data_IF_587762095167
#
_entry.id   IF_587762095167
#
_cell.length_a   1.000
_cell.length_b   1.000
_cell.length_c   1.000
_cell.angle_alpha   90.00
_cell.angle_beta   90.00
_cell.angle_gamma   90.00
#
_symmetry.space_group_name_H-M   'P 1'
#
loop_
_entity.id
_entity.type
_entity.pdbx_description
1 polymer ?
#
# COMPACT_ATOMS: atom_id res chain seq x y z
N UNK A 1 44.96 37.77 24.64
CA UNK A 1 44.48 38.44 23.94
C UNK A 1 44.35 37.40 22.45
N UNK A 2 45.80 36.62 22.05
CA UNK A 2 45.43 36.00 20.36
C UNK A 2 44.78 34.58 21.21
N UNK A 3 45.05 34.24 22.39
CA UNK A 3 44.13 32.90 22.85
C UNK A 3 42.89 32.96 22.90
N UNK A 4 42.25 34.15 23.02
CA UNK A 4 41.02 34.08 23.38
C UNK A 4 40.31 34.13 21.95
N UNK A 5 40.71 34.94 21.01
CA UNK A 5 40.37 34.94 19.77
C UNK A 5 40.23 33.87 19.31
N UNK A 6 41.47 32.82 19.00
CA UNK A 6 41.55 31.27 18.94
C UNK A 6 40.25 30.75 19.39
N UNK A 7 39.77 30.85 20.86
CA UNK A 7 39.15 29.62 21.18
C UNK A 7 37.27 30.35 21.26
N UNK A 8 37.28 31.71 20.75
CA UNK A 8 36.20 32.04 19.67
C UNK A 8 35.50 31.50 18.95
N UNK A 9 36.82 31.53 17.89
CA UNK A 9 36.39 30.71 16.68
C UNK A 9 36.72 29.10 17.02
N UNK A 10 37.26 28.91 17.18
CA UNK A 10 36.81 27.13 17.54
C UNK A 10 35.38 26.90 18.15
N UNK A 11 34.57 27.89 19.09
CA UNK A 11 33.52 27.86 19.41
C UNK A 11 32.53 28.18 18.51
N UNK A 12 32.62 28.78 17.92
CA UNK A 12 31.87 29.41 16.15
C UNK A 12 31.84 28.36 15.44
N UNK A 13 32.80 27.26 15.20
CA UNK A 13 32.61 26.21 14.44
C UNK A 13 32.09 25.02 14.84
N UNK A 14 32.14 25.32 16.41
CA UNK A 14 31.31 24.10 16.49
C UNK A 14 29.94 24.26 16.78
N UNK A 15 29.50 25.46 16.46
CA UNK A 15 28.03 25.56 16.49
C UNK A 15 27.54 25.80 15.11
N UNK A 16 28.14 25.53 13.88
CA UNK A 16 27.79 24.92 12.83
C UNK A 16 27.23 23.76 12.24
N UNK A 17 27.65 22.74 13.35
CA UNK A 17 27.91 21.36 12.99
C UNK A 17 26.44 20.60 13.05
N UNK A 18 26.27 20.19 12.49
CA UNK A 18 24.47 19.13 12.29
C UNK A 18 23.44 19.80 12.13
N UNK A 19 23.11 19.57 10.83
CA UNK A 19 21.38 20.00 11.02
C UNK A 19 20.92 18.83 10.64
N UNK A 20 19.51 18.07 11.17
CA UNK A 20 18.80 17.11 11.77
C UNK A 20 18.64 16.86 10.04
N UNK A 21 19.43 15.35 9.35
CA UNK A 21 19.07 14.68 8.71
C UNK A 21 17.17 14.57 8.20
N UNK A 22 16.66 15.27 6.85
CA UNK A 22 15.11 15.45 6.74
C UNK A 22 14.98 13.72 6.99
N UNK A 23 14.01 13.05 7.42
CA UNK A 23 13.31 11.76 7.42
C UNK A 23 13.23 11.51 6.27
N UNK A 24 12.85 10.18 5.63
CA UNK A 24 12.96 9.55 4.40
C UNK A 24 12.19 8.49 4.65
N UNK A 25 11.60 8.60 3.13
CA UNK A 25 10.33 7.36 2.97
C UNK A 25 11.54 6.21 3.15
N UNK A 26 10.99 5.09 3.62
CA UNK A 26 11.39 3.65 3.54
C UNK A 26 11.83 3.06 2.47
N UNK A 27 12.72 2.01 2.12
CA UNK A 27 13.38 1.50 0.78
C UNK A 27 12.34 0.90 0.57
N UNK A 28 10.94 0.37 1.52
CA UNK A 28 10.56 -0.86 0.96
C UNK A 28 10.99 -2.37 0.82
N UNK A 29 10.18 -3.11 0.13
CA UNK A 29 10.76 -4.68 -0.18
C UNK A 29 10.84 -4.49 -2.01
N UNK A 30 11.85 -5.04 -2.09
CA UNK A 30 12.71 -5.14 -3.53
C UNK A 30 11.80 -5.56 -4.69
N UNK A 31 11.48 -7.09 -3.97
CA UNK A 31 10.54 -7.68 -4.88
C UNK A 31 8.92 -7.45 -5.02
N UNK A 32 8.33 -6.83 -4.21
CA UNK A 32 7.06 -6.03 -4.08
C UNK A 32 6.85 -4.78 -5.18
N UNK A 33 8.25 -3.78 -5.10
CA UNK A 33 8.25 -2.75 -5.97
C UNK A 33 7.77 -3.00 -7.28
N UNK A 34 6.09 -2.56 -7.86
CA UNK A 34 5.74 -2.76 -9.39
C UNK A 34 4.17 -2.41 -9.17
N UNK A 35 3.75 -2.85 -9.79
CA UNK A 35 1.99 -2.41 -10.42
C UNK A 35 1.73 -4.41 -10.51
N UNK A 36 0.74 -4.56 -9.60
CA UNK A 36 0.30 -5.61 -9.38
C UNK A 36 -0.99 -6.17 -9.53
N UNK A 37 -1.82 -6.93 -10.40
CA UNK A 37 -3.07 -6.70 -10.49
C UNK A 37 -3.57 -8.44 -10.33
N UNK A 38 -4.24 -8.68 -9.70
CA UNK A 38 -4.95 -10.19 -9.63
C UNK A 38 -5.71 -10.61 -10.45
N UNK A 39 -4.85 -11.98 -11.26
CA UNK A 39 -5.47 -12.63 -11.85
C UNK A 39 -6.96 -13.61 -11.63
N UNK A 40 -7.64 -13.13 -12.41
CA UNK A 40 -9.30 -13.45 -12.32
C UNK A 40 -9.49 -15.25 -12.26
N UNK A 41 -10.14 -15.54 -11.45
CA UNK A 41 -10.14 -16.82 -10.82
C UNK A 41 -11.19 -17.33 -11.88
N UNK A 42 -11.07 -18.43 -12.60
CA UNK A 42 -12.23 -19.04 -13.22
C UNK A 42 -13.92 -19.18 -13.18
N UNK A 43 -14.04 -19.29 -12.20
CA UNK A 43 -15.26 -19.21 -11.70
C UNK A 43 -15.91 -17.80 -11.19
N UNK A 44 -15.47 -16.48 -11.15
CA UNK A 44 -15.19 -15.61 -10.39
C UNK A 44 -17.41 -15.27 -11.13
N UNK A 45 -17.76 -15.59 -12.14
CA UNK A 45 -19.02 -14.96 -12.59
C UNK A 45 -19.96 -15.88 -11.98
N UNK A 46 -19.41 -17.46 -11.22
CA UNK A 46 -20.30 -18.08 -10.29
C UNK A 46 -20.34 -17.44 -8.88
N UNK A 47 -19.79 -16.53 -8.48
CA UNK A 47 -19.42 -16.21 -7.05
C UNK A 47 -20.94 -14.78 -6.85
N UNK A 48 -21.79 -15.13 -6.00
CA UNK A 48 -22.41 -13.85 -5.18
C UNK A 48 -21.82 -12.79 -4.99
N UNK A 49 -20.48 -12.61 -4.81
CA UNK A 49 -19.88 -11.35 -4.82
C UNK A 49 -18.07 -11.66 -4.65
N UNK A 50 -17.22 -11.04 -5.85
CA UNK A 50 -16.22 -10.55 -6.08
C UNK A 50 -15.44 -9.91 -6.10
N UNK A 51 -14.17 -9.32 -5.40
CA UNK A 51 -13.15 -8.35 -5.28
C UNK A 51 -11.80 -8.54 -5.82
N UNK A 52 -12.09 -8.22 -7.47
CA UNK A 52 -10.41 -8.01 -7.68
C UNK A 52 -9.86 -7.06 -7.11
N UNK A 53 -8.21 -7.30 -6.86
CA UNK A 53 -7.33 -6.57 -5.96
C UNK A 53 -6.05 -6.29 -6.93
N UNK A 54 -5.86 -5.06 -6.93
CA UNK A 54 -4.64 -4.29 -7.46
C UNK A 54 -4.23 -3.81 -6.87
N UNK A 55 -2.62 -3.61 -6.37
CA UNK A 55 -1.63 -3.64 -5.53
C UNK A 55 -0.70 -2.13 -6.64
N UNK A 56 -0.06 -1.22 -5.99
CA UNK A 56 0.90 -0.46 -6.12
C UNK A 56 1.33 -0.40 -5.18
N UNK A 57 2.87 -1.42 -5.11
CA UNK A 57 3.98 -0.69 -4.32
C UNK A 57 5.24 0.32 -4.78
N UNK A 58 5.25 1.21 -3.52
CA UNK A 58 6.38 2.24 -4.07
C UNK A 58 7.16 2.67 -2.92
N UNK A 59 8.35 1.97 -2.56
CA UNK A 59 9.18 2.56 -1.19
C UNK A 59 8.57 1.55 -0.40
N UNK A 60 8.28 2.36 0.52
CA UNK A 60 7.72 1.60 2.12
C UNK A 60 5.50 2.01 1.43
N UNK A 61 5.20 2.84 0.30
CA UNK A 61 4.17 3.10 0.55
C UNK A 61 3.11 1.84 -0.18
N UNK A 62 1.94 1.72 0.21
CA UNK A 62 1.17 0.71 -0.75
C UNK A 62 -0.05 1.30 -1.47
N UNK A 63 -0.54 1.58 -2.34
CA UNK A 63 -1.51 1.81 -3.23
C UNK A 63 -2.69 0.67 -3.43
N UNK A 64 -3.86 0.38 -3.32
CA UNK A 64 -4.94 -0.68 -3.10
C UNK A 64 -6.28 -0.10 -4.43
N UNK A 65 -6.50 -0.55 -5.26
CA UNK A 65 -7.66 -0.80 -6.12
C UNK A 65 -8.52 -1.97 -5.47
N UNK A 66 -9.88 -1.84 -5.43
CA UNK A 66 -10.75 -3.10 -5.17
C UNK A 66 -11.98 -3.06 -6.24
N UNK A 67 -11.52 -3.74 -7.42
CA UNK A 67 -13.13 -3.54 -7.84
C UNK A 67 -13.89 -5.10 -7.72
N UNK A 68 -15.47 -4.56 -6.91
CA UNK A 68 -15.92 -5.45 -6.73
C UNK A 68 -17.58 -5.55 -7.58
N UNK A 69 -17.46 -6.52 -7.52
CA UNK A 69 -18.55 -7.39 -8.47
C UNK A 69 -19.59 -8.23 -7.44
N UNK A 70 -20.90 -7.84 -7.21
CA UNK A 70 -22.35 -8.58 -6.67
C UNK A 70 -23.03 -8.91 -7.34
N UNK A 71 -24.03 -9.83 -6.89
CA UNK A 71 -25.22 -10.12 -7.89
C UNK A 71 -26.06 -9.77 -6.89
N UNK A 72 -26.34 -9.78 -5.43
CA UNK A 72 -27.35 -9.27 -3.90
C UNK A 72 -26.65 -8.22 -3.92
N UNK A 73 -27.77 -6.95 -3.76
CA UNK A 73 -27.70 -6.10 -3.18
C UNK A 73 -28.19 -5.46 -1.61
N UNK A 74 -26.41 -5.84 -1.15
CA UNK A 74 -27.10 -5.07 0.48
C UNK A 74 -26.35 -3.79 1.03
N UNK A 75 -26.39 -3.11 -0.06
CA UNK A 75 -26.42 -1.44 0.40
C UNK A 75 -27.48 -0.92 -0.61
N UNK A 76 -27.47 -0.08 0.24
CA UNK A 76 -28.70 1.13 -0.63
C UNK A 76 -28.92 1.44 -2.06
N UNK A 77 -29.75 1.37 -2.68
CA UNK A 77 -29.81 1.40 -4.28
C UNK A 77 -28.58 2.49 -4.92
N UNK A 78 -28.52 3.80 -4.25
CA UNK A 78 -28.01 4.72 -4.67
C UNK A 78 -26.17 4.10 -4.68
N UNK A 79 -26.10 3.24 -4.01
CA UNK A 79 -24.63 2.92 -3.60
C UNK A 79 -24.91 1.26 -4.17
N UNK A 80 -25.58 0.91 -4.59
CA UNK A 80 -25.26 -0.40 -5.34
C UNK A 80 -24.96 -0.67 -6.71
N UNK A 81 -24.88 0.55 -7.64
CA UNK A 81 -24.41 0.59 -8.59
C UNK A 81 -24.49 -0.64 -9.70
N UNK A 82 -25.45 -1.14 -9.76
CA UNK A 82 -25.74 -2.47 -10.51
C UNK A 82 -25.07 -3.51 -10.41
N UNK A 83 -24.37 -3.63 -9.20
CA UNK A 83 -23.54 -4.51 -8.74
C UNK A 83 -22.39 -4.52 -9.18
N UNK A 84 -21.33 -3.78 -8.93
CA UNK A 84 -20.15 -2.81 -9.55
C UNK A 84 -19.45 -1.68 -9.23
N UNK A 85 -18.60 -1.56 -8.14
CA UNK A 85 -18.01 -0.47 -7.76
C UNK A 85 -16.63 -1.01 -7.12
N UNK A 86 -15.82 0.28 -7.07
CA UNK A 86 -14.67 0.05 -6.43
C UNK A 86 -14.16 0.84 -5.25
N UNK A 87 -13.02 0.47 -4.72
CA UNK A 87 -13.01 1.23 -3.64
C UNK A 87 -11.42 0.66 -3.60
N UNK A 88 -10.76 2.07 -3.10
CA UNK A 88 -9.63 2.62 -2.37
C UNK A 88 -8.65 2.72 -1.22
N UNK A 89 -7.51 2.45 -1.13
CA UNK A 89 -7.10 2.44 0.44
C UNK A 89 -5.29 2.98 -0.26
N UNK A 90 -4.94 3.74 0.44
CA UNK A 90 -3.29 4.12 0.74
C UNK A 90 -2.80 3.90 2.38
N UNK A 91 -1.76 3.35 1.88
CA UNK A 91 -0.82 3.35 3.38
C UNK A 91 0.71 2.82 3.33
N UNK A 92 0.92 2.57 4.06
CA UNK A 92 2.48 1.46 4.25
C UNK A 92 1.93 0.06 4.06
N UNK A 93 3.19 -0.84 4.27
CA UNK A 93 3.15 -1.98 4.47
C UNK A 93 4.35 -2.68 5.08
N UNK A 94 4.06 -3.74 5.80
CA UNK A 94 5.28 -4.42 6.29
C UNK A 94 5.49 -6.05 5.92
N UNK A 95 6.45 -6.62 5.69
CA UNK A 95 6.54 -8.35 5.83
C UNK A 95 7.40 -7.89 6.99
N UNK A 96 6.60 -9.29 7.85
CA UNK A 96 7.91 -10.37 8.94
C UNK A 96 7.01 -11.65 8.58
N UNK A 97 8.45 -12.42 8.26
CA UNK A 97 8.53 -14.01 8.12
C UNK A 97 7.68 -14.36 6.81
N UNK A 98 6.84 -14.68 6.40
CA UNK A 98 6.17 -15.25 5.39
C UNK A 98 5.12 -14.31 5.19
N UNK A 99 4.77 -13.57 6.24
CA UNK A 99 3.98 -12.43 6.06
C UNK A 99 3.67 -11.21 5.29
N UNK A 100 3.00 -10.84 4.54
CA UNK A 100 2.44 -9.68 4.17
C UNK A 100 1.29 -8.48 4.95
N UNK A 101 1.88 -7.72 5.64
CA UNK A 101 0.96 -6.76 6.44
C UNK A 101 0.33 -5.16 5.55
N UNK A 102 -0.47 -5.10 5.57
CA UNK A 102 -1.07 -4.32 4.98
C UNK A 102 -1.29 -3.11 5.61
N UNK A 103 -1.10 -2.20 6.08
CA UNK A 103 -1.48 -1.08 7.18
C UNK A 103 -1.95 0.39 6.62
N UNK A 104 -3.45 0.07 6.13
CA UNK A 104 -3.74 1.59 4.94
C UNK A 104 -5.11 1.74 5.35
N UNK A 105 -5.63 2.84 4.90
CA UNK A 105 -7.09 3.35 5.29
C UNK A 105 -7.82 3.51 3.92
N UNK A 106 -9.23 3.58 4.04
CA UNK A 106 -9.88 3.15 2.35
C UNK A 106 -10.02 4.66 2.20
N UNK A 107 -9.82 5.06 1.27
CA UNK A 107 -9.65 6.34 0.11
C UNK A 107 -10.28 6.65 -0.77
N UNK A 108 -10.58 8.06 -1.06
CA UNK A 108 -11.48 8.34 -2.33
C UNK A 108 -10.89 7.58 -3.34
N UNK A 109 -11.03 8.06 -4.63
CA UNK A 109 -10.28 7.56 -6.05
C UNK A 109 -9.10 8.28 -6.28
N UNK A 110 -8.89 9.70 -5.86
CA UNK A 110 -7.68 10.60 -5.64
C UNK A 110 -6.90 10.14 -4.55
N UNK A 111 -6.66 9.27 -3.57
CA UNK A 111 -6.33 9.01 -2.52
C UNK A 111 -6.29 9.60 -1.96
N UNK A 112 -7.25 10.61 -1.43
CA UNK A 112 -7.34 11.25 -0.26
C UNK A 112 -8.58 10.61 0.31
N UNK A 113 -7.98 10.93 1.87
CA UNK A 113 -8.95 10.11 3.05
C UNK A 113 -10.56 10.29 2.78
N UNK A 114 -11.48 9.27 3.11
CA UNK A 114 -12.63 8.75 3.21
C UNK A 114 -13.09 8.68 4.57
N UNK A 115 -14.34 10.13 4.59
CA UNK A 115 -14.88 9.85 6.13
C UNK A 115 -16.27 9.36 6.37
N UNK A 116 -17.17 9.94 4.73
CA UNK A 116 -18.35 9.13 4.60
C UNK A 116 -18.55 8.38 3.16
N UNK A 117 -20.01 8.35 3.13
CA UNK A 117 -20.08 7.67 1.51
C UNK A 117 -20.14 5.85 1.57
N UNK A 118 -20.68 5.82 0.59
CA UNK A 118 -21.42 4.67 0.14
C UNK A 118 -19.43 3.72 0.22
N UNK A 119 -20.13 2.22 0.67
CA UNK A 119 -18.93 1.33 1.35
C UNK A 119 -18.24 1.36 2.26
N UNK A 120 -17.05 1.27 2.25
CA UNK A 120 -16.29 0.54 3.28
C UNK A 120 -15.36 2.16 3.54
N UNK A 121 -15.08 2.28 4.87
CA UNK A 121 -14.75 3.54 5.38
C UNK A 121 -13.23 3.12 6.76
N UNK A 122 -12.66 3.95 7.02
CA UNK A 122 -11.76 3.26 8.09
C UNK A 122 -10.23 2.76 7.56
N UNK A 123 -10.24 1.51 8.26
CA UNK A 123 -8.91 0.83 8.14
C UNK A 123 -9.20 -0.64 7.02
N UNK A 124 -8.29 -0.12 6.33
CA UNK A 124 -8.12 -1.74 5.47
C UNK A 124 -6.32 -2.27 6.25
N UNK A 125 -7.00 -3.13 6.51
CA UNK A 125 -5.60 -3.84 7.29
C UNK A 125 -5.45 -5.34 6.78
N UNK A 126 -5.40 -5.95 6.03
CA UNK A 126 -5.32 -7.37 5.54
C UNK A 126 -3.88 -7.76 5.89
N UNK A 127 -3.91 -9.27 5.68
CA UNK A 127 -2.99 -10.03 6.03
C UNK A 127 -2.79 -10.70 5.07
N UNK A 128 -1.90 -10.83 4.69
CA UNK A 128 -1.39 -12.43 3.23
C UNK A 128 -0.29 -13.00 3.79
N UNK A 129 -0.14 -14.41 3.71
CA UNK A 129 0.86 -15.02 3.56
C UNK A 129 1.02 -15.44 2.22
N UNK A 130 2.31 -14.84 2.29
CA UNK A 130 2.85 -14.99 0.98
C UNK A 130 3.21 -17.11 0.77
N UNK A 131 2.90 -17.50 -0.41
CA UNK A 131 2.71 -18.57 -0.24
C UNK A 131 3.86 -18.89 -2.06
N UNK A 132 3.93 -17.65 -2.93
CA UNK A 132 5.36 -18.21 -4.10
C UNK A 132 5.24 -16.59 -4.38
N UNK A 133 6.85 -16.73 -4.23
CA UNK A 133 7.46 -15.43 -4.99
C UNK A 133 8.15 -15.82 -5.96
N UNK A 134 7.49 -14.85 -7.46
CA UNK A 134 8.33 -15.33 -8.82
C UNK A 134 8.96 -13.61 -9.06
N UNK A 135 9.35 -13.88 -10.34
CA UNK A 135 10.15 -12.63 -11.11
C UNK A 135 8.52 -11.25 -11.22
N UNK A 136 7.49 -12.40 -11.72
CA UNK A 136 6.24 -11.70 -12.20
C UNK A 136 4.82 -11.92 -11.45
N UNK A 137 5.29 -12.84 -10.86
CA UNK A 137 4.30 -13.84 -10.14
C UNK A 137 4.25 -13.93 -8.71
N UNK A 138 2.91 -13.79 -8.01
CA UNK A 138 3.33 -13.69 -6.50
C UNK A 138 1.42 -13.89 -5.78
N UNK A 139 2.01 -15.05 -5.12
CA UNK A 139 0.47 -15.51 -4.70
C UNK A 139 0.44 -15.52 -3.13
N UNK A 140 -0.14 -15.02 -2.75
CA UNK A 140 -1.18 -14.61 -1.64
C UNK A 140 -2.22 -14.99 -0.90
N UNK A 141 -2.02 -15.86 0.28
CA UNK A 141 -3.07 -16.03 0.53
C UNK A 141 -4.08 -15.15 2.15
N UNK A 142 -4.86 -15.15 2.13
CA UNK A 142 -5.53 -13.82 2.95
C UNK A 142 -6.23 -15.06 4.33
N UNK A 143 -5.69 -14.61 5.68
CA UNK A 143 -6.76 -15.06 6.90
C UNK A 143 -8.12 -15.25 6.78
N UNK A 144 -8.53 -14.39 5.90
CA UNK A 144 -9.70 -13.97 6.22
C UNK A 144 -10.83 -14.65 4.53
N UNK A 145 -9.83 -15.13 3.48
CA UNK A 145 -10.07 -15.21 1.95
C UNK A 145 -9.80 -16.72 1.61
N UNK A 146 -10.73 -17.54 1.55
CA UNK A 146 -10.38 -19.05 1.20
C UNK A 146 -9.42 -19.18 -0.37
N UNK A 147 -9.96 -18.22 -1.30
CA UNK A 147 -9.51 -18.58 -2.45
C UNK A 147 -7.98 -17.43 -2.41
N UNK A 148 -7.34 -18.32 -3.07
CA UNK A 148 -5.64 -17.31 -2.87
C UNK A 148 -5.58 -16.40 -4.06
N UNK A 149 -4.66 -15.44 -3.83
CA UNK A 149 -4.98 -13.96 -4.17
C UNK A 149 -3.49 -14.36 -5.40
N UNK A 150 -4.19 -14.76 -6.42
CA UNK A 150 -2.53 -14.60 -7.59
C UNK A 150 -2.05 -13.56 -8.37
N UNK A 151 -1.38 -12.82 -8.04
CA UNK A 151 -1.17 -11.18 -8.57
C UNK A 151 -0.06 -11.53 -9.54
N UNK A 152 -0.22 -11.05 -10.58
CA UNK A 152 0.60 -10.67 -12.07
C UNK A 152 1.36 -9.60 -11.87
N UNK A 153 2.81 -9.20 -12.15
CA UNK A 153 3.35 -7.91 -12.29
C UNK A 153 3.11 -7.19 -13.70
N UNK A 154 2.53 -6.32 -13.63
CA UNK A 154 2.37 -5.19 -15.05
C UNK A 154 3.51 -4.17 -15.59
N UNK A 155 3.97 -3.30 -13.86
CA UNK A 155 4.96 -2.66 -13.89
C UNK A 155 5.84 -2.66 -12.89
N UNK A 156 6.83 -2.70 -13.44
CA UNK A 156 8.14 -2.59 -12.47
C UNK A 156 8.19 -0.77 -11.80
N UNK A 157 8.43 -1.00 -10.50
CA UNK A 157 8.44 0.77 -10.40
C UNK A 157 10.03 0.66 -9.13
N UNK A 158 11.00 1.28 -9.77
CA UNK A 158 12.53 1.77 -9.28
C UNK A 158 12.07 2.49 -7.53
N UNK A 159 12.15 2.07 -6.39
CA UNK A 159 11.94 3.09 -5.18
C UNK A 159 13.11 4.12 -5.34
N UNK A 160 12.48 5.11 -5.39
CA UNK A 160 13.91 6.55 -5.79
C UNK A 160 13.23 7.21 -3.83
N UNK A 161 13.75 6.84 -2.81
CA UNK A 161 13.19 7.54 -1.38
C UNK A 161 13.40 9.00 -1.63
N UNK A 162 12.18 9.91 -1.28
CA UNK A 162 12.18 11.37 -0.91
C UNK A 162 11.85 11.52 0.31
N UNK A 163 12.54 12.66 0.99
CA UNK A 163 12.28 13.61 1.95
C UNK A 163 10.33 13.48 2.31
N UNK A 164 10.60 13.29 3.59
CA UNK A 164 8.42 13.31 4.67
C UNK A 164 8.92 14.78 5.04
#
# INVERSE_FOLDING_TARGET
MRKIYLSLLISCLMLSGCKFNPNYQGKGTEFLQGIWEEEPVYYMDSLIQYTRHSFRFTCDSVYVTLETTAKANYYPDSCFNKGKWNEYAKGNYAIKDDTLFILSTFTKANYKQKLSGCYRIGQYLPKFVIKERGQNKLVLHGSQQHIPVTLKLKERIKCVPKPL
#
